data_IF_798397662356
#
_entry.id   IF_798397662356
#
_cell.length_a   1.000
_cell.length_b   1.000
_cell.length_c   1.000
_cell.angle_alpha   90.00
_cell.angle_beta   90.00
_cell.angle_gamma   90.00
#
_symmetry.space_group_name_H-M   'P 1'
#
loop_
_entity.id
_entity.type
_entity.pdbx_description
1 polymer ?
#
# COMPACT_ATOMS: atom_id res chain seq x y z
N UNK A 1 -9.28 -43.35 62.76
CA UNK A 1 -9.17 -41.97 63.71
C UNK A 1 -7.40 -41.66 63.81
N UNK A 2 -7.15 -40.71 62.65
CA UNK A 2 -7.45 -39.72 62.15
C UNK A 2 -6.47 -39.44 60.52
N UNK A 3 -7.32 -39.75 59.36
CA UNK A 3 -6.65 -39.70 58.10
C UNK A 3 -7.34 -38.77 56.81
N UNK A 4 -8.54 -37.73 57.70
CA UNK A 4 -9.64 -37.40 56.78
C UNK A 4 -9.85 -35.74 57.17
N UNK A 5 -8.43 -35.25 57.56
CA UNK A 5 -8.66 -33.77 57.53
C UNK A 5 -7.36 -32.98 57.11
N UNK A 6 -6.69 -33.46 55.97
CA UNK A 6 -5.64 -32.60 54.92
C UNK A 6 -6.43 -32.15 53.17
N UNK A 7 -7.96 -32.78 53.61
CA UNK A 7 -8.38 -32.26 51.88
C UNK A 7 -9.12 -31.19 52.76
N UNK A 8 -8.99 -30.35 51.62
CA UNK A 8 -9.82 -29.09 52.30
C UNK A 8 -9.06 -27.44 52.26
N UNK A 9 -7.47 -27.98 51.71
CA UNK A 9 -6.80 -26.16 51.41
C UNK A 9 -5.57 -26.19 50.13
N UNK A 10 -6.42 -26.92 49.33
CA UNK A 10 -5.39 -26.86 48.05
C UNK A 10 -6.63 -26.84 46.74
N UNK A 11 -7.75 -26.06 46.87
CA UNK A 11 -8.85 -25.88 46.04
C UNK A 11 -8.21 -24.30 45.37
N UNK A 12 -7.89 -24.23 44.56
CA UNK A 12 -7.38 -23.23 43.57
C UNK A 12 -6.09 -22.85 43.12
N UNK A 13 -6.03 -23.96 42.19
CA UNK A 13 -4.48 -23.07 41.27
C UNK A 13 -4.58 -23.69 40.22
N UNK A 14 -5.92 -22.86 39.50
CA UNK A 14 -6.55 -23.69 38.38
C UNK A 14 -6.22 -22.40 37.36
N UNK A 15 -5.03 -23.31 36.50
CA UNK A 15 -4.81 -22.55 35.45
C UNK A 15 -5.21 -21.28 34.79
N UNK A 16 -4.06 -20.52 35.16
CA UNK A 16 -4.02 -18.85 34.49
C UNK A 16 -3.23 -19.02 33.21
N UNK A 17 -4.13 -19.09 32.09
CA UNK A 17 -3.85 -19.32 30.87
C UNK A 17 -2.31 -18.29 30.03
N UNK A 18 -1.63 -18.54 29.54
CA UNK A 18 -0.63 -18.35 28.20
C UNK A 18 -1.45 -17.65 27.84
N UNK A 19 -1.51 -16.10 27.66
CA UNK A 19 -2.37 -15.37 26.71
C UNK A 19 -1.53 -14.19 26.86
N UNK A 20 -0.56 -14.05 26.44
CA UNK A 20 0.35 -12.53 26.89
C UNK A 20 1.53 -12.49 25.42
N UNK A 21 1.14 -12.93 24.36
CA UNK A 21 1.40 -12.65 23.11
C UNK A 21 0.50 -12.38 21.89
N UNK A 22 -0.48 -11.44 22.01
CA UNK A 22 -1.27 -11.03 20.89
C UNK A 22 -1.92 -9.22 21.47
N UNK A 23 -0.95 -8.84 21.75
CA UNK A 23 -2.07 -7.20 21.58
C UNK A 23 -1.00 -5.87 21.34
N UNK A 24 0.06 -6.32 20.57
CA UNK A 24 1.17 -5.38 19.92
C UNK A 24 1.35 -5.27 18.52
N UNK A 25 0.47 -5.68 17.92
CA UNK A 25 0.50 -5.55 16.02
C UNK A 25 -0.39 -4.85 15.29
N UNK A 26 -1.50 -4.30 16.44
CA UNK A 26 -2.69 -3.44 16.23
C UNK A 26 -2.27 -1.67 15.89
N UNK A 27 -0.99 -1.43 16.07
CA UNK A 27 -0.41 0.39 16.45
C UNK A 27 0.57 0.08 15.67
N UNK A 28 1.06 -0.59 15.04
CA UNK A 28 2.41 -0.09 14.50
C UNK A 28 2.12 -0.56 12.61
N UNK A 29 0.84 -0.88 12.63
CA UNK A 29 0.65 -0.68 11.13
C UNK A 29 -0.21 0.58 10.74
N UNK A 30 0.62 1.75 9.83
CA UNK A 30 -0.22 3.21 9.63
C UNK A 30 -1.00 2.17 8.32
N UNK A 31 -2.36 1.54 8.93
CA UNK A 31 -3.37 1.45 7.95
C UNK A 31 -3.99 3.18 7.89
N UNK A 32 -4.26 3.76 6.85
CA UNK A 32 -4.60 5.03 6.13
C UNK A 32 -4.31 6.17 6.98
N UNK A 33 -4.03 7.47 6.16
CA UNK A 33 -3.83 8.74 6.72
C UNK A 33 -4.02 9.19 5.45
N UNK A 34 -5.74 10.07 5.72
CA UNK A 34 -6.61 9.95 4.95
C UNK A 34 -6.28 10.96 3.89
N UNK A 35 -7.87 12.15 3.11
CA UNK A 35 -7.75 12.38 1.92
C UNK A 35 -6.96 13.97 1.45
N UNK A 36 -6.14 14.42 2.17
CA UNK A 36 -5.13 15.52 2.13
C UNK A 36 -4.45 15.31 0.80
N UNK A 37 -4.06 15.94 -0.65
CA UNK A 37 -3.13 16.15 -1.59
C UNK A 37 -1.77 16.37 -0.89
N UNK A 38 -1.89 16.88 0.26
CA UNK A 38 -0.12 16.77 0.94
C UNK A 38 -0.09 15.65 1.38
N UNK A 39 -1.37 14.26 2.31
CA UNK A 39 -1.12 13.09 2.82
C UNK A 39 -0.69 12.08 2.11
N UNK A 40 -0.60 12.21 0.57
CA UNK A 40 -0.09 11.51 -0.13
C UNK A 40 1.53 10.93 -0.25
N UNK A 41 2.07 11.33 0.62
CA UNK A 41 3.13 10.95 0.73
C UNK A 41 3.53 10.27 2.01
N UNK A 42 4.15 9.01 1.61
CA UNK A 42 4.73 8.12 2.47
C UNK A 42 5.59 8.75 3.55
N UNK A 43 6.86 9.57 2.72
CA UNK A 43 7.49 10.27 2.77
C UNK A 43 6.86 11.70 3.83
N UNK A 44 5.87 11.49 4.48
CA UNK A 44 5.64 12.15 5.55
C UNK A 44 5.70 11.60 6.70
N UNK A 45 5.54 10.53 6.46
CA UNK A 45 5.74 9.45 7.75
C UNK A 45 6.94 8.91 8.36
N UNK A 46 7.46 8.66 7.15
CA UNK A 46 8.84 7.59 6.86
C UNK A 46 9.78 9.26 6.55
N UNK A 47 10.37 9.34 7.73
CA UNK A 47 11.50 10.93 7.82
C UNK A 47 12.66 9.67 8.72
N UNK A 48 13.79 10.00 7.76
CA UNK A 48 14.36 10.65 6.70
C UNK A 48 13.95 10.78 5.72
N UNK A 49 13.37 9.68 5.22
CA UNK A 49 13.19 9.03 3.90
C UNK A 49 13.68 10.04 2.50
N UNK A 50 14.84 9.73 1.94
CA UNK A 50 15.52 10.18 0.55
C UNK A 50 13.92 9.66 -0.01
N UNK A 51 13.35 10.20 -1.21
CA UNK A 51 12.70 9.77 -1.89
C UNK A 51 13.17 9.38 -2.91
N UNK A 52 13.42 8.28 -3.34
CA UNK A 52 14.08 7.32 -4.87
C UNK A 52 13.32 7.91 -5.94
N UNK A 53 13.41 8.13 -6.92
CA UNK A 53 13.22 8.23 -8.14
C UNK A 53 13.39 7.04 -9.01
N UNK A 54 12.10 6.54 -9.81
CA UNK A 54 12.25 5.34 -10.36
C UNK A 54 12.60 4.48 -11.26
N UNK A 55 13.73 5.86 -12.13
CA UNK A 55 14.40 5.64 -13.13
C UNK A 55 15.52 4.63 -13.78
N UNK A 56 16.16 4.14 -12.08
CA UNK A 56 16.94 3.31 -12.24
C UNK A 56 17.31 2.36 -10.98
N UNK A 57 16.11 2.70 -9.52
CA UNK A 57 16.22 2.35 -8.84
C UNK A 57 14.75 1.56 -7.96
N UNK A 58 14.35 0.41 -8.19
CA UNK A 58 13.11 0.24 -6.96
C UNK A 58 11.85 -0.50 -7.20
N UNK A 59 11.39 0.14 -8.17
CA UNK A 59 9.99 0.77 -8.07
C UNK A 59 9.74 0.77 -9.52
N UNK A 60 8.66 0.05 -10.26
CA UNK A 60 7.95 -0.27 -11.66
C UNK A 60 6.59 -0.84 -11.57
N UNK A 61 5.61 -0.57 -12.72
CA UNK A 61 4.33 -1.32 -13.04
C UNK A 61 4.99 -2.11 -14.12
N UNK A 62 4.72 -3.19 -14.32
CA UNK A 62 4.76 -4.31 -15.15
C UNK A 62 3.47 -4.52 -15.91
N UNK A 63 3.26 -4.80 -17.08
CA UNK A 63 1.80 -4.68 -17.78
C UNK A 63 1.00 -3.06 -18.13
N UNK A 64 1.68 -2.05 -17.65
CA UNK A 64 0.85 -0.85 -17.93
C UNK A 64 1.87 -0.60 -19.26
N UNK A 65 0.58 -0.44 -20.07
CA UNK A 65 1.00 -0.15 -21.72
C UNK A 65 1.20 1.38 -21.70
N UNK A 66 2.12 2.07 -22.67
CA UNK A 66 2.47 3.06 -23.54
C UNK A 66 1.25 3.96 -23.72
N UNK A 67 -0.04 2.76 -24.36
CA UNK A 67 -1.17 3.10 -25.12
C UNK A 67 -2.17 2.68 -24.38
N UNK A 68 -3.04 3.20 -23.83
CA UNK A 68 -4.34 2.32 -23.86
C UNK A 68 -5.63 2.25 -24.79
N UNK A 69 -6.14 1.25 -25.00
CA UNK A 69 -7.51 0.97 -25.62
C UNK A 69 -9.06 1.24 -24.61
N UNK A 70 -9.64 2.12 -24.76
CA UNK A 70 -11.10 2.41 -23.82
C UNK A 70 -11.40 1.66 -23.24
N UNK A 71 -12.04 1.16 -22.31
CA UNK A 71 -12.70 0.42 -21.89
C UNK A 71 -11.61 -0.91 -21.50
N UNK A 72 -10.70 -1.28 -22.21
CA UNK A 72 -9.73 -2.34 -21.88
C UNK A 72 -9.62 -2.34 -20.22
N UNK A 73 -9.56 -4.14 -19.81
CA UNK A 73 -9.33 -4.24 -18.56
C UNK A 73 -7.89 -4.39 -19.14
N UNK A 74 -6.72 -4.16 -18.15
CA UNK A 74 -5.59 -4.59 -18.16
C UNK A 74 -5.01 -5.00 -16.54
N UNK A 75 -3.98 -6.26 -16.19
CA UNK A 75 -3.78 -7.19 -15.39
C UNK A 75 -2.50 -6.27 -15.66
N UNK A 76 -2.21 -5.74 -13.84
CA UNK A 76 -1.22 -5.03 -13.63
C UNK A 76 -0.32 -5.29 -12.76
N UNK A 77 0.90 -5.19 -12.59
CA UNK A 77 1.86 -5.96 -11.08
C UNK A 77 2.87 -4.73 -10.85
N UNK A 78 2.18 -3.81 -9.60
CA UNK A 78 3.33 -3.36 -8.70
C UNK A 78 4.43 -3.80 -8.52
N UNK A 79 5.55 -3.72 -8.63
CA UNK A 79 7.11 -4.23 -8.43
C UNK A 79 7.79 -3.83 -7.13
N UNK A 80 7.96 -3.83 -6.25
CA UNK A 80 9.50 -3.36 -5.49
C UNK A 80 10.45 -4.01 -5.13
N UNK A 81 11.79 -3.75 -5.86
CA UNK A 81 12.85 -4.10 -5.60
C UNK A 81 13.84 -3.41 -4.53
N UNK A 82 13.73 -3.66 -3.35
CA UNK A 82 14.80 -3.79 -2.21
C UNK A 82 15.00 -5.13 -1.67
N UNK A 83 16.28 -5.53 -1.03
CA UNK A 83 16.82 -6.56 -0.54
C UNK A 83 17.02 -6.33 0.52
N UNK A 84 16.93 -5.00 1.39
CA UNK A 84 17.37 -4.14 2.63
C UNK A 84 16.41 -4.67 3.69
N UNK A 85 14.75 -4.68 2.82
CA UNK A 85 13.44 -4.72 3.53
C UNK A 85 13.14 -5.47 4.74
N UNK A 86 12.79 -5.55 5.71
CA UNK A 86 12.18 -6.35 6.31
C UNK A 86 10.60 -6.53 6.29
N UNK A 87 9.69 -5.12 5.74
CA UNK A 87 8.33 -4.83 6.07
C UNK A 87 8.13 -3.98 4.73
N UNK A 88 7.08 -4.35 4.09
CA UNK A 88 6.76 -3.45 3.06
C UNK A 88 5.02 -2.95 2.77
N UNK A 89 4.69 -1.64 1.87
CA UNK A 89 3.42 -1.66 1.83
C UNK A 89 3.52 -0.37 0.60
N UNK A 90 2.37 0.22 -0.12
CA UNK A 90 2.52 0.86 -1.28
C UNK A 90 0.82 1.60 -0.88
N UNK A 91 1.02 2.96 -1.64
CA UNK A 91 -0.13 3.60 -2.36
C UNK A 91 -0.43 3.20 -4.06
N UNK A 92 -0.99 3.44 -4.78
CA UNK A 92 -1.56 3.91 -6.45
C UNK A 92 -2.51 4.38 -6.74
N UNK A 93 -2.25 5.73 -6.82
CA UNK A 93 -3.55 6.07 -7.98
C UNK A 93 -3.88 6.10 -9.82
N UNK A 94 -4.43 6.61 -9.81
CA UNK A 94 -4.49 6.63 -11.58
C UNK A 94 -5.36 7.56 -11.73
N UNK A 95 -4.98 8.86 -11.77
CA UNK A 95 -5.80 10.62 -12.37
C UNK A 95 -5.74 10.91 -13.48
N UNK A 96 -7.00 11.03 -14.02
CA UNK A 96 -6.95 11.94 -15.19
C UNK A 96 -6.67 13.36 -15.55
N UNK A 97 -5.24 13.79 -16.10
CA UNK A 97 -5.02 14.80 -16.86
C UNK A 97 -5.84 16.02 -17.15
N UNK A 98 -6.20 16.68 -17.10
CA UNK A 98 -6.30 17.87 -18.00
C UNK A 98 -5.82 19.08 -18.53
N UNK A 99 -5.71 19.68 -19.85
CA UNK A 99 -4.73 20.19 -20.44
C UNK A 99 -4.92 21.59 -19.67
N UNK A 100 -5.71 22.15 -19.08
CA UNK A 100 -6.02 23.37 -18.47
C UNK A 100 -5.70 23.40 -17.14
N UNK A 101 -4.62 24.30 -16.57
CA UNK A 101 -4.40 24.63 -15.36
C UNK A 101 -5.64 25.17 -14.88
N UNK A 102 -6.07 24.84 -13.98
CA UNK A 102 -7.31 25.51 -13.05
C UNK A 102 -6.56 26.59 -12.19
N UNK A 103 -6.00 27.80 -12.98
CA UNK A 103 -5.43 28.66 -12.40
C UNK A 103 -5.84 28.80 -10.86
N UNK A 104 -5.32 28.82 -9.82
CA UNK A 104 -5.51 28.89 -8.12
C UNK A 104 -6.46 27.38 -7.39
N UNK A 105 -6.18 26.77 -8.06
CA UNK A 105 -6.41 25.38 -7.03
C UNK A 105 -5.38 24.62 -7.26
N UNK A 106 -4.99 24.42 -6.58
CA UNK A 106 -3.83 23.04 -5.86
C UNK A 106 -4.60 21.86 -6.23
N UNK A 107 -4.60 21.42 -7.98
CA UNK A 107 -5.99 20.92 -8.08
C UNK A 107 -5.77 19.17 -8.12
N UNK A 108 -6.74 18.72 -7.16
CA UNK A 108 -7.07 17.14 -7.58
C UNK A 108 -7.75 16.83 -8.31
N UNK A 109 -6.79 16.10 -8.69
CA UNK A 109 -7.14 15.48 -10.27
C UNK A 109 -8.27 13.98 -10.37
N UNK A 110 -9.62 14.16 -10.83
CA UNK A 110 -9.98 13.14 -10.65
C UNK A 110 -9.89 11.58 -10.84
N UNK A 111 -9.96 10.52 -10.18
CA UNK A 111 -9.43 8.88 -10.44
C UNK A 111 -10.43 8.89 -12.00
N UNK A 112 -9.15 8.22 -12.99
CA UNK A 112 -9.42 7.89 -14.31
C UNK A 112 -9.13 6.32 -14.32
N UNK A 113 -10.11 5.46 -14.90
CA UNK A 113 -10.86 4.65 -15.30
C UNK A 113 -10.78 4.12 -13.42
N UNK A 114 -10.84 2.97 -13.55
CA UNK A 114 -11.28 1.58 -12.26
C UNK A 114 -10.16 1.13 -11.87
N UNK A 115 -9.63 1.15 -10.23
CA UNK A 115 -8.16 0.33 -9.77
C UNK A 115 -9.10 -1.12 -9.31
N UNK A 116 -8.91 -2.36 -9.25
CA UNK A 116 -9.12 -3.50 -8.83
C UNK A 116 -8.32 -3.81 -8.17
N UNK A 117 -8.30 -4.45 -6.63
CA UNK A 117 -7.50 -5.72 -6.48
C UNK A 117 -8.28 -7.04 -6.84
N UNK A 118 -7.54 -7.73 -7.22
CA UNK A 118 -7.59 -9.36 -7.27
C UNK A 118 -6.05 -10.15 -6.86
N UNK A 119 -6.06 -9.69 -5.64
CA UNK A 119 -5.11 -10.41 -4.51
C UNK A 119 -5.62 -10.13 -3.20
N UNK A 120 -5.28 -11.21 -2.75
CA UNK A 120 -5.46 -10.63 -1.24
C UNK A 120 -4.69 -9.93 -0.33
N UNK A 121 -3.12 -9.79 -0.85
CA UNK A 121 -2.51 -8.88 -0.25
C UNK A 121 -2.47 -7.37 -1.03
N UNK A 122 -3.75 -7.30 -1.88
CA UNK A 122 -4.27 -5.57 -2.44
C UNK A 122 -5.45 -5.43 -1.70
N UNK A 123 -5.82 -4.15 -1.42
CA UNK A 123 -7.44 -3.57 -1.25
C UNK A 123 -7.35 -2.48 -2.21
N UNK A 124 -8.73 -1.98 -2.46
CA UNK A 124 -9.22 -0.60 -2.87
C UNK A 124 -9.66 0.17 -1.57
N UNK A 125 -9.46 1.64 -1.58
CA UNK A 125 -9.52 2.06 -0.63
C UNK A 125 -10.73 3.06 -1.29
N UNK A 126 -11.43 3.30 -0.65
CA UNK A 126 -12.10 5.06 -1.24
C UNK A 126 -12.26 6.08 -0.32
N UNK A 127 -11.72 6.94 -0.20
CA UNK A 127 -11.74 7.96 0.71
C UNK A 127 -13.53 8.88 1.21
N UNK A 128 -12.93 9.97 2.19
CA UNK A 128 -14.55 10.36 2.41
C UNK A 128 -14.50 11.62 1.05
N UNK A 129 -13.65 11.80 0.26
CA UNK A 129 -14.44 12.69 -0.92
C UNK A 129 -14.39 12.12 -1.91
N UNK A 130 -14.41 10.82 -1.85
CA UNK A 130 -15.02 9.86 -3.26
C UNK A 130 -13.66 9.56 -4.25
N UNK A 131 -12.46 9.60 -3.39
CA UNK A 131 -10.88 9.25 -4.60
C UNK A 131 -11.13 7.83 -4.28
N UNK A 132 -10.54 6.74 -5.33
CA UNK A 132 -9.94 6.01 -4.85
C UNK A 132 -8.94 5.19 -4.98
N UNK A 133 -7.97 4.81 -4.29
CA UNK A 133 -7.22 4.71 -4.17
C UNK A 133 -6.52 3.04 -4.15
N UNK A 134 -5.34 2.36 -5.01
CA UNK A 134 -5.18 0.89 -4.57
C UNK A 134 -4.36 1.10 -3.14
N UNK A 135 -4.21 0.09 -2.43
CA UNK A 135 -2.83 -0.08 -1.25
C UNK A 135 -2.86 -1.85 -0.78
N UNK A 136 -1.72 -1.99 -0.34
CA UNK A 136 -1.92 -3.17 0.60
C UNK A 136 -2.60 -3.36 1.66
N UNK A 137 -2.90 -4.71 1.52
CA UNK A 137 -4.12 -5.09 2.67
C UNK A 137 -3.05 -5.73 3.99
N UNK A 138 -2.51 -6.25 3.67
CA UNK A 138 -1.55 -6.75 4.89
C UNK A 138 -0.03 -6.27 4.29
N UNK A 139 0.88 -6.17 5.76
CA UNK A 139 1.88 -6.33 5.13
C UNK A 139 2.57 -7.24 4.08
N UNK A 140 3.50 -7.03 3.84
CA UNK A 140 4.24 -8.20 2.81
C UNK A 140 5.74 -8.58 4.02
N UNK A 141 5.89 -9.31 4.59
CA UNK A 141 6.92 -10.01 5.20
C UNK A 141 8.28 -10.28 4.61
N UNK A 142 9.48 -10.22 5.12
CA UNK A 142 10.62 -10.95 4.09
C UNK A 142 10.94 -11.91 4.19
N UNK A 143 10.16 -12.63 5.23
CA UNK A 143 10.32 -14.36 5.42
C UNK A 143 9.44 -14.84 4.68
N UNK A 144 8.22 -14.60 4.00
CA UNK A 144 7.43 -14.82 2.93
C UNK A 144 7.91 -14.94 1.79
N UNK A 145 8.50 -13.91 1.40
CA UNK A 145 9.33 -14.09 -0.46
C UNK A 145 10.84 -13.99 -0.37
N UNK A 146 11.50 -15.74 -1.10
CA UNK A 146 12.27 -15.35 -0.84
C UNK A 146 12.92 -14.73 -2.68
N UNK A 147 12.46 -13.84 -3.40
CA UNK A 147 12.44 -13.09 -3.92
C UNK A 147 12.96 -11.47 -3.53
N UNK A 148 13.87 -11.19 -4.27
CA UNK A 148 14.56 -10.05 -3.90
C UNK A 148 13.19 -8.51 -4.21
N UNK A 149 12.17 -9.26 -4.83
CA UNK A 149 11.14 -8.42 -5.00
C UNK A 149 9.99 -8.77 -4.10
N UNK A 150 9.27 -7.78 -4.30
CA UNK A 150 7.86 -7.82 -3.66
C UNK A 150 6.75 -7.21 -5.10
N UNK A 151 5.92 -7.87 -4.88
CA UNK A 151 4.74 -8.01 -6.31
C UNK A 151 3.68 -8.11 -5.69
N UNK A 152 2.71 -6.55 -6.01
CA UNK A 152 1.17 -6.34 -5.95
C UNK A 152 0.36 -6.65 -7.30
N UNK A 153 -0.50 -7.79 -7.05
CA UNK A 153 -1.45 -7.51 -8.67
C UNK A 153 -2.27 -6.83 -8.32
N UNK A 154 -3.31 -5.93 -9.48
CA UNK A 154 -4.28 -5.98 -9.81
C UNK A 154 -4.58 -5.44 -11.17
N UNK A 155 -5.76 -5.44 -11.13
CA UNK A 155 -6.57 -4.89 -12.69
C UNK A 155 -6.74 -2.95 -12.58
N UNK A 156 -6.51 -2.97 -13.92
CA UNK A 156 -7.54 -1.28 -14.18
C UNK A 156 -8.18 -1.87 -15.11
N UNK A 157 -9.15 -0.86 -15.07
CA UNK A 157 -10.01 -0.85 -16.20
C UNK A 157 -9.67 0.60 -16.48
N UNK A 158 -9.85 1.25 -17.92
CA UNK A 158 -9.25 2.02 -18.55
C UNK A 158 -10.32 2.62 -18.82
N UNK A 159 -10.47 3.98 -18.68
CA UNK A 159 -11.04 5.07 -19.17
C UNK A 159 -12.17 4.60 -21.03
N UNK A 160 -13.58 4.80 -20.40
CA UNK A 160 -14.26 5.01 -21.86
C UNK A 160 -14.00 6.19 -22.88
N UNK A 161 -13.36 7.22 -22.64
CA UNK A 161 -12.68 8.47 -22.91
C UNK A 161 -11.59 8.08 -24.27
N UNK A 162 -11.33 8.28 -25.34
CA UNK A 162 -10.77 8.28 -26.52
C UNK A 162 -9.87 9.57 -26.10
N UNK A 163 -9.76 10.25 -25.36
CA UNK A 163 -8.79 11.31 -25.40
C UNK A 163 -8.43 11.55 -23.96
N UNK A 164 -8.65 11.25 -23.16
CA UNK A 164 -8.19 10.90 -21.43
C UNK A 164 -6.73 10.88 -21.47
N UNK A 165 -5.62 11.79 -20.67
CA UNK A 165 -4.52 11.15 -20.53
C UNK A 165 -4.38 10.62 -18.81
N UNK A 166 -3.91 9.33 -18.50
CA UNK A 166 -3.63 8.79 -17.35
C UNK A 166 -2.60 8.91 -16.69
N UNK A 167 -2.60 9.40 -15.34
CA UNK A 167 -1.66 9.31 -14.86
C UNK A 167 -1.13 8.90 -13.79
N UNK A 168 -0.44 7.64 -14.04
CA UNK A 168 -0.18 6.60 -12.74
C UNK A 168 0.67 6.84 -11.43
N UNK A 169 0.44 7.33 -10.36
CA UNK A 169 1.65 7.39 -9.26
C UNK A 169 0.74 6.15 -8.38
N UNK A 170 2.24 5.68 -8.16
CA UNK A 170 2.51 5.27 -7.21
C UNK A 170 3.56 5.47 -5.83
N UNK A 171 3.42 5.04 -5.00
CA UNK A 171 4.41 5.18 -3.47
C UNK A 171 4.42 3.76 -3.14
N UNK A 172 5.73 3.68 -2.49
CA UNK A 172 6.13 2.01 -1.71
C UNK A 172 6.75 2.41 -0.94
N UNK A 173 7.18 1.95 0.42
CA UNK A 173 8.09 1.59 1.83
C UNK A 173 8.37 0.80 1.78
N UNK A 174 9.57 0.77 2.01
CA UNK A 174 10.39 -0.76 2.31
C UNK A 174 10.90 -1.06 3.46
N UNK A 175 10.49 -0.94 4.35
CA UNK A 175 10.88 -0.34 6.18
C UNK A 175 12.28 -1.75 6.70
N UNK A 176 12.72 -1.45 7.72
CA UNK A 176 13.46 -2.20 8.14
C UNK A 176 13.05 -2.46 9.79
N UNK A 177 11.85 -2.21 10.06
CA UNK A 177 10.80 -2.40 11.45
C UNK A 177 11.72 -1.25 12.29
N UNK A 178 12.32 -0.14 11.95
CA UNK A 178 12.76 0.79 13.29
C UNK A 178 11.54 1.79 13.63
N UNK A 179 11.16 1.81 14.96
CA UNK A 179 10.19 3.06 15.32
C UNK A 179 10.39 4.13 14.64
N UNK A 180 8.99 4.67 14.10
CA UNK A 180 8.66 5.68 13.53
C UNK A 180 9.22 5.93 12.23
N UNK A 181 9.68 5.25 11.55
CA UNK A 181 9.82 5.28 9.77
C UNK A 181 10.95 5.61 10.26
N UNK A 182 11.86 5.37 10.76
CA UNK A 182 13.67 5.88 10.47
C UNK A 182 14.46 5.19 9.73
N UNK A 183 14.52 5.89 8.88
CA UNK A 183 15.89 4.67 7.83
C UNK A 183 14.73 3.96 6.82
N UNK A 184 13.36 4.17 6.75
CA UNK A 184 12.20 3.80 5.57
C UNK A 184 13.18 4.14 4.34
N UNK A 185 12.80 3.26 3.20
CA UNK A 185 13.17 3.74 2.16
C UNK A 185 11.49 3.91 1.00
N UNK A 186 11.46 5.10 0.49
CA UNK A 186 10.11 5.55 -0.28
C UNK A 186 10.58 5.54 -1.44
N UNK A 187 10.28 4.93 -2.30
CA UNK A 187 10.32 4.47 -3.60
C UNK A 187 9.00 5.64 -4.68
N UNK A 188 9.08 6.16 -6.06
CA UNK A 188 8.42 6.90 -6.56
C UNK A 188 8.31 6.59 -7.75
N UNK A 189 7.39 5.92 -8.66
CA UNK A 189 6.84 5.58 -9.41
C UNK A 189 5.82 6.65 -10.13
N UNK A 190 5.88 7.44 -10.97
CA UNK A 190 5.02 8.19 -11.56
C UNK A 190 5.02 8.45 -13.52
N UNK A 191 3.83 7.41 -14.25
CA UNK A 191 3.99 7.61 -15.82
C UNK A 191 2.77 8.00 -16.24
N UNK A 192 3.07 8.96 -17.55
CA UNK A 192 1.67 9.24 -17.92
C UNK A 192 1.27 7.78 -19.24
N UNK A 193 0.17 7.13 -19.56
CA UNK A 193 -0.68 6.80 -20.65
C UNK A 193 -1.68 7.24 -21.22
N UNK A 194 -1.42 7.20 -22.92
CA UNK A 194 -2.11 8.54 -23.68
C UNK A 194 -3.24 6.77 -24.23
N UNK A 195 -4.46 7.24 -24.42
CA UNK A 195 -5.11 6.54 -25.55
C UNK A 195 -4.80 6.10 -26.67
N UNK A 196 -4.79 4.63 -27.23
CA UNK A 196 -4.63 4.25 -28.36
C UNK A 196 -5.30 4.78 -29.48
N UNK A 197 -4.53 5.62 -30.63
CA UNK A 197 -5.67 6.45 -32.02
C UNK A 197 -6.63 5.39 -32.57
#
# INVERSE_FOLDING_TARGET
MSRFLLIWLLLVAAVSRSALALQAVSEALPIDHGSQAEQRLCGQCHVPATIQRAEQTGIQIEGLPTQYEPGKRYQLTLVLHDKSRDIAGFQLYSEAISEEPIAGLKTRLPSAGQLASVSDDTQLMTTDNGESYLTHSRLTLKNETTASEIRWSFTWHAPNSPDEKVRFTAMAVASSTQPQGIGDQVYRFERIVFTAP
#
